data_IF_192952711914
#
_entry.id   IF_192952711914
#
_cell.length_a   1.000
_cell.length_b   1.000
_cell.length_c   1.000
_cell.angle_alpha   90.00
_cell.angle_beta   90.00
_cell.angle_gamma   90.00
#
_symmetry.space_group_name_H-M   'P 1'
#
loop_
_entity.id
_entity.type
_entity.pdbx_description
1 polymer ?
#
# COMPACT_ATOMS: atom_id res chain seq x y z
N UNK A 1 -47.45 -30.33 -9.60
CA UNK A 1 -45.71 -30.38 -10.06
C UNK A 1 -45.47 -28.81 -10.10
N UNK A 2 -45.35 -28.02 -9.04
CA UNK A 2 -45.21 -26.74 -9.69
C UNK A 2 -43.89 -26.43 -8.27
N UNK A 3 -42.54 -26.68 -9.11
CA UNK A 3 -41.57 -26.55 -8.30
C UNK A 3 -40.69 -25.07 -8.95
N UNK A 4 -41.26 -24.11 -8.19
CA UNK A 4 -40.67 -22.51 -8.32
C UNK A 4 -38.94 -22.69 -7.67
N UNK A 5 -38.53 -22.73 -8.66
CA UNK A 5 -37.00 -22.31 -8.14
C UNK A 5 -36.32 -20.92 -8.55
N UNK A 6 -36.18 -21.06 -6.81
CA UNK A 6 -35.85 -19.77 -6.04
C UNK A 6 -34.08 -19.92 -6.58
N UNK A 7 -33.94 -19.08 -7.55
CA UNK A 7 -31.98 -18.80 -8.20
C UNK A 7 -32.17 -17.71 -6.59
N UNK A 8 -31.08 -18.64 -5.77
CA UNK A 8 -30.36 -17.64 -5.05
C UNK A 8 -29.45 -17.24 -5.72
N UNK A 9 -29.02 -15.80 -6.15
CA UNK A 9 -27.71 -15.27 -6.09
C UNK A 9 -27.19 -15.09 -4.90
N UNK A 10 -25.85 -16.20 -4.81
CA UNK A 10 -24.57 -16.00 -3.78
C UNK A 10 -24.09 -14.48 -4.34
N UNK A 11 -24.31 -13.24 -4.02
CA UNK A 11 -23.52 -12.45 -3.71
C UNK A 11 -21.95 -12.78 -3.69
N UNK A 12 -21.43 -12.95 -4.11
CA UNK A 12 -20.09 -13.74 -3.97
C UNK A 12 -19.21 -12.19 -3.69
N UNK A 13 -19.09 -11.84 -2.53
CA UNK A 13 -17.83 -10.53 -2.18
C UNK A 13 -16.78 -10.94 -2.25
N UNK A 14 -16.10 -10.56 -3.44
CA UNK A 14 -14.94 -10.94 -3.75
C UNK A 14 -13.99 -10.05 -2.33
N UNK A 15 -13.10 -10.35 -2.11
CA UNK A 15 -12.28 -9.95 -0.63
C UNK A 15 -11.88 -8.88 -1.51
N UNK A 16 -11.47 -7.69 -1.16
CA UNK A 16 -10.44 -6.93 -2.02
C UNK A 16 -9.12 -6.86 -1.76
N UNK A 17 -8.58 -7.47 -2.63
CA UNK A 17 -7.08 -7.99 -3.19
C UNK A 17 -6.18 -6.48 -2.69
N UNK A 18 -5.47 -7.21 -1.81
CA UNK A 18 -4.07 -6.21 -1.29
C UNK A 18 -3.24 -6.39 -2.59
N UNK A 19 -2.77 -5.26 -2.59
CA UNK A 19 -1.67 -5.40 -4.16
C UNK A 19 -0.20 -4.47 -3.42
N UNK A 20 0.52 -4.98 -4.06
CA UNK A 20 1.40 -4.42 -3.60
C UNK A 20 2.50 -3.88 -4.24
N UNK A 21 3.26 -2.80 -3.64
CA UNK A 21 4.51 -2.46 -4.63
C UNK A 21 5.68 -1.92 -4.22
N UNK A 22 6.41 -1.95 -4.07
CA UNK A 22 8.61 -1.69 -3.82
C UNK A 22 9.13 -0.76 -4.33
N UNK A 23 9.66 -0.24 -3.69
CA UNK A 23 10.68 1.08 -4.28
C UNK A 23 11.39 1.54 -3.43
N UNK A 24 12.25 2.83 -3.46
CA UNK A 24 13.39 3.63 -2.87
C UNK A 24 12.91 4.29 -2.67
N UNK A 25 13.07 5.08 -1.19
CA UNK A 25 12.62 6.34 -0.60
C UNK A 25 13.10 7.47 -1.37
N UNK A 26 12.73 8.40 -1.88
CA UNK A 26 13.61 10.02 -1.92
C UNK A 26 13.59 10.58 -0.79
N UNK A 27 12.19 11.13 -0.50
CA UNK A 27 11.87 11.76 0.98
C UNK A 27 10.90 10.94 1.28
N UNK A 28 10.70 11.18 2.84
CA UNK A 28 9.45 11.27 3.31
C UNK A 28 9.13 12.82 4.29
N UNK A 29 7.89 13.11 4.13
CA UNK A 29 7.08 14.46 5.05
C UNK A 29 5.96 13.55 5.92
N UNK A 30 6.44 13.48 6.93
CA UNK A 30 5.44 13.42 8.17
C UNK A 30 4.49 14.27 8.34
N UNK A 31 4.82 15.78 8.17
CA UNK A 31 3.45 16.33 8.85
C UNK A 31 2.58 16.76 7.42
N UNK A 32 3.10 16.48 6.21
CA UNK A 32 2.27 16.38 5.08
C UNK A 32 1.63 15.12 4.82
N UNK A 33 2.15 14.03 5.18
CA UNK A 33 2.22 12.59 5.09
C UNK A 33 2.70 12.07 3.54
N UNK A 34 3.36 12.92 3.10
CA UNK A 34 3.43 12.38 1.54
C UNK A 34 4.76 11.44 1.53
N UNK A 35 4.86 10.91 1.13
CA UNK A 35 6.61 10.05 0.48
C UNK A 35 6.42 9.89 -0.92
N UNK A 36 8.10 10.51 -1.20
CA UNK A 36 8.41 10.55 -2.27
C UNK A 36 9.11 9.51 -2.88
N UNK A 37 9.28 8.71 -3.79
CA UNK A 37 10.04 7.56 -4.25
C UNK A 37 11.23 7.60 -5.56
N UNK A 38 12.24 7.67 -5.13
CA UNK A 38 13.27 7.81 -6.42
C UNK A 38 12.76 7.57 -7.89
N UNK A 39 11.96 6.78 -7.96
CA UNK A 39 10.90 6.82 -9.50
C UNK A 39 10.42 8.03 -9.54
N UNK A 40 10.19 9.05 -8.71
CA UNK A 40 8.84 10.12 -8.50
C UNK A 40 7.75 9.85 -8.29
N UNK A 41 7.08 8.23 -8.16
CA UNK A 41 5.97 7.96 -7.60
C UNK A 41 5.38 8.95 -6.06
N UNK A 42 4.84 9.29 -6.16
CA UNK A 42 3.92 10.02 -5.02
C UNK A 42 2.91 9.66 -4.57
N UNK A 43 3.65 8.87 -3.20
CA UNK A 43 2.20 8.52 -2.31
C UNK A 43 1.74 9.88 -0.86
N UNK A 44 0.97 9.69 -1.07
CA UNK A 44 -0.19 10.25 0.13
C UNK A 44 -0.24 9.18 1.34
N UNK A 45 -0.02 9.39 2.23
CA UNK A 45 -0.11 8.54 3.71
C UNK A 45 -0.99 8.96 4.56
N UNK A 46 -2.34 8.35 5.53
CA UNK A 46 -3.18 8.90 6.16
C UNK A 46 -2.06 8.49 7.23
N UNK A 47 -1.98 9.55 8.29
CA UNK A 47 -1.67 9.65 9.80
C UNK A 47 -1.67 8.30 10.53
N UNK A 48 -2.90 7.22 9.93
CA UNK A 48 -2.92 6.01 10.53
C UNK A 48 -2.10 4.80 9.96
N UNK A 49 -0.74 5.28 9.30
CA UNK A 49 -0.27 4.12 8.78
C UNK A 49 1.04 4.14 9.50
N UNK A 50 1.79 3.11 10.37
CA UNK A 50 2.43 3.09 10.81
C UNK A 50 3.65 2.89 9.93
N UNK A 51 4.90 4.16 9.80
CA UNK A 51 5.69 3.89 9.05
C UNK A 51 7.05 3.50 9.97
N UNK A 52 8.10 2.62 8.80
CA UNK A 52 9.23 1.80 9.78
C UNK A 52 9.62 3.32 9.94
N UNK A 53 10.40 2.67 11.76
CA UNK A 53 11.22 3.28 12.34
C UNK A 53 12.75 3.99 11.19
N UNK A 54 12.98 5.25 11.66
CA UNK A 54 14.08 6.10 11.39
C UNK A 54 14.17 6.54 9.52
N UNK A 55 12.97 6.03 8.89
CA UNK A 55 12.53 5.96 7.41
C UNK A 55 13.98 7.12 6.64
N UNK A 56 14.49 7.03 5.91
CA UNK A 56 15.58 7.47 5.32
C UNK A 56 15.69 7.62 3.69
N UNK A 57 15.61 8.35 3.21
CA UNK A 57 16.48 8.78 1.68
C UNK A 57 16.82 7.82 1.38
N UNK A 58 17.14 6.86 0.78
CA UNK A 58 17.78 5.11 -0.05
C UNK A 58 17.56 4.64 0.85
N UNK A 59 16.26 4.20 1.57
CA UNK A 59 15.93 3.06 1.94
C UNK A 59 14.89 2.40 0.61
N UNK A 60 15.00 0.85 0.96
CA UNK A 60 14.10 0.42 0.02
C UNK A 60 12.76 0.09 1.17
N UNK A 61 11.18 0.29 0.56
CA UNK A 61 10.10 -0.60 1.57
C UNK A 61 9.23 -0.88 0.81
N UNK A 62 8.36 -1.89 0.88
CA UNK A 62 7.10 -2.58 0.86
C UNK A 62 6.14 -1.54 0.77
N UNK A 63 4.96 -1.36 0.10
CA UNK A 63 3.91 -0.36 0.04
C UNK A 63 2.69 -1.58 -0.01
N UNK A 64 1.94 -2.01 0.96
CA UNK A 64 1.12 -2.69 0.51
C UNK A 64 -0.48 -2.29 0.68
N UNK A 65 -1.62 -2.34 -0.29
CA UNK A 65 -2.52 -1.33 -0.62
C UNK A 65 -3.63 -1.91 -1.27
N UNK A 66 -4.87 -1.79 -0.88
CA UNK A 66 -6.14 -2.23 -1.41
C UNK A 66 -6.10 -1.33 -2.22
N UNK A 67 -6.62 -1.85 -3.63
CA UNK A 67 -7.00 -1.13 -4.77
C UNK A 67 -8.28 -0.81 -4.88
N UNK A 68 -8.63 0.60 -5.38
CA UNK A 68 -10.52 0.43 -5.30
C UNK A 68 -10.76 0.91 -6.69
N UNK A 69 -11.22 0.00 -7.59
CA UNK A 69 -11.36 -0.40 -8.95
C UNK A 69 -11.77 1.15 -9.88
N UNK A 70 -12.66 1.91 -9.16
CA UNK A 70 -12.30 3.16 -9.50
C UNK A 70 -11.72 4.41 -9.70
N UNK A 71 -10.75 4.12 -8.72
CA UNK A 71 -9.80 5.69 -8.41
C UNK A 71 -7.99 5.44 -8.31
N UNK A 72 -8.02 4.30 -8.71
CA UNK A 72 -6.32 4.49 -8.53
C UNK A 72 -6.15 3.59 -7.40
N UNK A 73 -6.03 3.79 -6.33
CA UNK A 73 -5.86 3.07 -5.19
C UNK A 73 -7.07 3.39 -3.66
N UNK A 74 -7.09 2.56 -2.88
CA UNK A 74 -7.76 2.47 -1.97
C UNK A 74 -7.02 2.49 -0.62
N UNK A 75 -7.13 1.93 -0.13
CA UNK A 75 -6.71 2.27 0.81
C UNK A 75 -5.11 1.42 1.89
N UNK A 76 -4.24 2.48 1.97
CA UNK A 76 -3.15 1.92 2.73
C UNK A 76 -2.92 1.10 3.88
N UNK A 77 -2.39 -0.81 3.58
CA UNK A 77 -2.27 -1.58 4.17
C UNK A 77 -1.35 -1.86 5.70
N UNK A 78 -0.65 -1.31 4.99
CA UNK A 78 1.24 -1.71 5.77
C UNK A 78 2.17 -0.78 4.64
N UNK A 79 3.22 -0.35 5.32
CA UNK A 79 4.60 -0.28 4.96
C UNK A 79 5.46 -0.61 5.44
N UNK A 80 6.77 -1.74 5.00
CA UNK A 80 7.54 -2.62 5.64
C UNK A 80 8.97 -1.87 4.65
N UNK A 81 9.96 -2.03 5.42
CA UNK A 81 11.82 -1.94 5.01
C UNK A 81 11.81 -3.20 4.53
N UNK A 82 11.98 -3.22 3.29
CA UNK A 82 12.31 -4.49 2.95
C UNK A 82 14.12 -4.62 2.54
N UNK A 83 14.65 -3.45 2.50
CA UNK A 83 16.43 -3.17 2.84
C UNK A 83 16.79 -2.22 3.25
N UNK A 84 17.38 -1.96 4.26
CA UNK A 84 17.77 -0.83 5.13
C UNK A 84 19.07 -0.20 4.07
N UNK A 85 19.02 1.01 4.41
CA UNK A 85 20.32 1.81 3.32
C UNK A 85 21.46 1.09 4.01
N UNK A 86 22.17 0.64 2.81
CA UNK A 86 23.62 0.13 2.89
C UNK A 86 24.54 1.04 3.53
N UNK A 87 24.41 0.81 5.06
CA UNK A 87 25.52 1.34 5.42
C UNK A 87 26.60 1.59 5.11
N UNK A 88 27.62 2.21 4.32
CA UNK A 88 29.23 1.66 4.63
C UNK A 88 29.48 2.08 5.83
N UNK A 89 29.96 0.76 6.43
CA UNK A 89 31.16 0.10 7.46
C UNK A 89 32.06 0.30 6.39
N UNK A 90 32.97 1.41 7.01
CA UNK A 90 34.67 1.31 6.88
C UNK A 90 35.20 0.26 7.19
#
# INVERSE_FOLDING_TARGET
MRATLAACLLAVATPALADSTTGTVATWDAAAGRLAMADRTVWYLPASVTMPLNLAAGDRIEITYVSNADNGWGRIVSILRTEAKKGTGG
#
